data_IF_929158881874
#
_entry.id   IF_929158881874
#
_cell.length_a   1.000
_cell.length_b   1.000
_cell.length_c   1.000
_cell.angle_alpha   90.00
_cell.angle_beta   90.00
_cell.angle_gamma   90.00
#
_symmetry.space_group_name_H-M   'P 1'
#
loop_
_entity.id
_entity.type
_entity.pdbx_description
1 polymer ?
#
# COMPACT_ATOMS: atom_id res chain seq x y z
N UNK A 1 -25.26 26.62 15.82
CA UNK A 1 -25.95 26.33 16.89
C UNK A 1 -25.27 24.62 17.29
N UNK A 2 -25.17 24.24 18.67
CA UNK A 2 -24.40 23.06 19.13
C UNK A 2 -23.38 22.88 19.64
N UNK A 3 -23.23 23.61 20.86
CA UNK A 3 -22.41 23.24 21.79
C UNK A 3 -22.69 22.44 22.23
N UNK A 4 -21.40 21.36 22.80
CA UNK A 4 -21.19 20.06 22.97
C UNK A 4 -20.18 20.04 24.38
N UNK A 5 -20.76 20.32 25.79
CA UNK A 5 -19.70 19.85 26.95
C UNK A 5 -19.79 19.18 27.89
N UNK A 6 -18.70 18.08 27.79
CA UNK A 6 -18.38 17.34 28.64
C UNK A 6 -17.21 17.73 29.40
N UNK A 7 -16.99 18.11 30.42
CA UNK A 7 -17.20 18.05 31.77
C UNK A 7 -16.28 16.47 32.13
N UNK A 8 -14.83 16.96 32.90
CA UNK A 8 -14.79 16.81 34.11
C UNK A 8 -15.12 15.55 35.21
N UNK A 9 -13.79 14.90 36.06
CA UNK A 9 -13.24 15.15 36.55
C UNK A 9 -12.17 13.80 37.38
N UNK A 10 -11.41 14.10 38.07
CA UNK A 10 -10.52 13.17 38.25
C UNK A 10 -11.01 12.03 39.64
N UNK A 11 -10.04 11.51 40.42
CA UNK A 11 -9.13 11.32 41.51
C UNK A 11 -8.16 10.16 41.59
N UNK A 12 -7.20 10.25 42.19
CA UNK A 12 -6.25 9.72 42.86
C UNK A 12 -6.74 8.45 44.07
N UNK A 13 -6.36 7.23 44.06
CA UNK A 13 -6.18 6.42 45.17
C UNK A 13 -4.72 5.85 46.16
N UNK A 14 -5.12 7.15 46.99
CA UNK A 14 -4.17 7.04 48.27
C UNK A 14 -4.81 6.04 48.74
N UNK A 15 -3.50 5.07 49.02
CA UNK A 15 -4.05 3.86 50.43
C UNK A 15 -3.12 3.89 51.79
N UNK A 16 -3.60 4.29 52.83
CA UNK A 16 -3.13 4.43 54.10
C UNK A 16 -3.14 3.41 54.77
N UNK A 17 -2.26 3.34 56.15
CA UNK A 17 -2.25 3.04 56.96
C UNK A 17 -1.95 0.88 56.88
N UNK A 18 -0.85 0.66 57.77
CA UNK A 18 -1.08 0.67 58.93
C UNK A 18 0.41 0.52 60.01
N UNK A 19 0.73 1.26 61.22
CA UNK A 19 1.41 1.54 62.32
C UNK A 19 1.36 -0.16 62.76
N UNK A 20 2.13 -1.02 63.02
CA UNK A 20 2.10 -1.99 64.24
C UNK A 20 3.34 -2.27 64.59
N UNK A 21 3.59 -2.20 66.01
CA UNK A 21 3.91 -3.52 66.46
C UNK A 21 5.90 -2.87 67.33
N UNK A 22 5.78 -1.91 67.96
CA UNK A 22 7.02 -1.65 68.62
C UNK A 22 7.11 -3.16 69.43
N UNK A 23 7.92 -3.90 69.49
CA UNK A 23 8.79 -4.54 70.96
C UNK A 23 10.00 -4.68 71.03
N UNK A 24 10.54 -4.14 71.93
CA UNK A 24 11.79 -4.32 72.00
C UNK A 24 11.76 -6.05 73.12
N UNK A 25 12.91 -6.52 72.54
CA UNK A 25 13.56 -7.87 73.56
C UNK A 25 15.05 -7.67 73.37
N UNK A 26 15.33 -7.30 74.61
CA UNK A 26 16.76 -7.64 74.23
C UNK A 26 16.73 -9.33 74.98
N UNK A 27 17.83 -9.97 74.47
CA UNK A 27 19.36 -10.55 75.06
C UNK A 27 19.54 -11.87 74.47
N UNK A 28 20.86 -12.17 74.55
CA UNK A 28 22.12 -12.77 73.69
C UNK A 28 21.98 -13.98 74.13
N UNK A 29 22.23 -15.40 73.10
CA UNK A 29 22.78 -16.03 73.51
C UNK A 29 23.61 -16.85 72.16
N UNK A 30 24.77 -17.22 71.92
CA UNK A 30 25.52 -17.51 71.12
C UNK A 30 25.12 -19.02 70.79
N UNK A 31 24.84 -19.16 69.73
CA UNK A 31 25.23 -20.26 68.47
C UNK A 31 25.92 -20.33 67.65
N UNK A 32 27.31 -20.67 67.27
CA UNK A 32 27.71 -20.51 66.57
C UNK A 32 27.13 -21.79 64.96
N UNK A 33 26.95 -21.31 64.40
CA UNK A 33 26.38 -21.45 63.30
C UNK A 33 27.30 -22.30 62.10
N UNK A 34 27.59 -23.20 61.38
CA UNK A 34 28.55 -23.86 60.41
C UNK A 34 28.60 -22.58 59.32
N UNK A 35 29.76 -21.50 58.91
CA UNK A 35 29.98 -21.18 57.75
C UNK A 35 29.05 -22.24 57.02
N UNK A 36 28.17 -22.03 56.52
CA UNK A 36 27.83 -22.15 54.66
C UNK A 36 28.59 -21.37 54.32
N UNK A 37 29.67 -21.83 53.24
CA UNK A 37 30.41 -21.47 52.45
C UNK A 37 29.37 -20.83 51.02
N UNK A 38 28.94 -20.21 50.81
CA UNK A 38 28.20 -19.59 50.19
C UNK A 38 28.90 -19.75 48.98
N UNK A 39 28.98 -20.68 48.08
CA UNK A 39 29.79 -20.77 46.65
C UNK A 39 29.12 -19.12 46.44
N UNK A 40 30.65 -18.55 45.66
CA UNK A 40 29.73 -17.12 44.73
C UNK A 40 29.17 -17.63 43.74
N UNK A 41 27.95 -16.81 43.74
CA UNK A 41 26.72 -17.16 42.91
C UNK A 41 27.81 -16.36 41.29
N UNK A 42 28.46 -16.91 40.75
CA UNK A 42 28.85 -16.30 39.19
C UNK A 42 27.62 -15.85 38.64
N UNK A 43 27.35 -14.98 39.15
CA UNK A 43 26.68 -13.96 37.83
C UNK A 43 26.84 -14.54 36.80
N UNK A 44 26.11 -15.29 35.95
CA UNK A 44 26.37 -15.77 34.20
C UNK A 44 25.73 -14.49 33.74
N UNK A 45 26.50 -13.36 33.60
CA UNK A 45 26.77 -12.15 32.56
C UNK A 45 26.12 -12.44 31.57
N UNK A 46 26.73 -13.46 30.99
CA UNK A 46 26.60 -13.71 29.30
C UNK A 46 24.71 -14.08 29.13
N UNK A 47 24.20 -13.77 29.70
CA UNK A 47 22.88 -12.96 29.13
C UNK A 47 22.64 -11.82 28.62
N UNK A 48 23.17 -10.29 29.64
CA UNK A 48 22.93 -9.37 29.56
C UNK A 48 23.69 -8.64 28.20
N UNK A 49 24.95 -9.36 27.69
CA UNK A 49 25.27 -8.51 26.19
C UNK A 49 24.55 -8.59 25.08
N UNK A 50 23.39 -9.81 25.45
CA UNK A 50 22.14 -9.44 24.19
C UNK A 50 21.12 -9.05 23.71
N UNK A 51 21.18 -7.78 25.01
CA UNK A 51 19.71 -6.98 25.33
C UNK A 51 19.62 -5.97 24.34
N UNK A 52 20.63 -4.83 25.03
CA UNK A 52 21.25 -3.50 24.61
C UNK A 52 21.43 -3.68 22.89
N UNK A 53 22.19 -4.68 22.61
CA UNK A 53 22.05 -4.93 20.82
C UNK A 53 21.15 -5.16 20.08
N UNK A 54 19.63 -5.49 20.77
CA UNK A 54 18.77 -6.22 20.01
C UNK A 54 17.94 -4.87 19.44
N UNK A 55 17.76 -3.50 20.73
CA UNK A 55 17.38 -2.83 19.66
C UNK A 55 17.50 -1.55 18.31
N UNK A 56 18.64 -1.43 18.58
CA UNK A 56 19.23 -0.75 17.50
C UNK A 56 18.87 -1.46 16.72
N UNK A 57 19.37 -3.13 16.44
CA UNK A 57 19.02 -3.92 15.57
C UNK A 57 17.95 -3.96 14.91
N UNK A 58 16.72 -3.99 15.92
CA UNK A 58 15.59 -4.40 15.31
C UNK A 58 14.82 -2.80 15.03
N UNK A 59 15.27 -1.68 15.45
CA UNK A 59 15.20 -0.30 14.77
C UNK A 59 15.16 -0.41 13.18
N UNK A 60 16.76 -1.26 12.80
CA UNK A 60 17.67 -1.20 11.25
C UNK A 60 16.45 -2.32 10.59
N UNK A 61 16.11 -2.98 11.01
CA UNK A 61 15.43 -4.12 10.62
C UNK A 61 13.91 -3.19 10.30
N UNK A 62 13.20 -2.96 11.46
CA UNK A 62 12.09 -2.32 11.08
C UNK A 62 12.34 -1.11 9.82
N UNK A 63 13.22 -0.40 9.78
CA UNK A 63 13.12 0.52 8.97
C UNK A 63 13.30 0.22 7.49
N UNK A 64 14.36 -1.24 7.06
CA UNK A 64 14.56 -1.15 6.37
C UNK A 64 13.11 -1.97 5.79
N UNK A 65 12.52 -2.79 6.67
CA UNK A 65 11.07 -3.61 6.28
C UNK A 65 10.50 -2.24 5.69
N UNK A 66 9.98 -1.37 6.51
CA UNK A 66 8.92 0.38 6.45
C UNK A 66 9.43 0.95 4.80
N UNK A 67 10.80 0.68 4.53
CA UNK A 67 11.50 1.39 3.32
C UNK A 67 10.87 -0.13 1.60
N UNK A 68 11.42 -1.34 2.20
CA UNK A 68 10.87 -2.24 1.38
C UNK A 68 9.27 -2.31 1.14
N UNK A 69 7.85 -2.27 2.03
CA UNK A 69 6.71 -2.09 1.98
C UNK A 69 6.43 -0.50 1.15
N UNK A 70 7.55 0.54 1.70
CA UNK A 70 7.01 1.66 0.97
C UNK A 70 7.14 1.65 -0.73
N UNK A 71 8.39 1.05 -0.99
CA UNK A 71 8.69 1.09 -3.07
C UNK A 71 7.45 -0.67 -3.09
N UNK A 72 6.92 -1.44 -2.77
CA UNK A 72 6.62 -2.51 -3.06
C UNK A 72 4.56 -2.04 -3.09
N UNK A 73 4.15 -0.95 -2.29
CA UNK A 73 3.30 -0.46 -2.07
C UNK A 73 2.91 0.72 -3.58
N UNK A 74 4.42 1.10 -4.46
CA UNK A 74 4.73 2.10 -5.46
C UNK A 74 4.06 0.94 -6.76
N UNK A 75 4.32 -0.21 -6.66
CA UNK A 75 4.32 -1.45 -7.79
C UNK A 75 2.92 -1.91 -7.78
N UNK A 76 2.01 -2.10 -6.33
CA UNK A 76 0.44 -1.84 -6.44
C UNK A 76 -0.33 -0.73 -7.26
N UNK A 77 0.17 0.35 -6.34
CA UNK A 77 -0.12 1.44 -7.30
C UNK A 77 -0.40 2.27 -9.07
N UNK A 78 0.67 1.12 -9.22
CA UNK A 78 0.93 1.79 -10.30
C UNK A 78 0.26 0.60 -11.27
N UNK A 79 0.09 -0.77 -11.01
CA UNK A 79 -0.67 -1.68 -11.82
C UNK A 79 -1.45 -1.34 -11.71
N UNK A 80 -2.49 -0.28 -10.69
CA UNK A 80 -3.88 0.22 -10.50
C UNK A 80 -4.27 1.00 -11.61
N UNK A 81 -3.16 2.28 -11.73
CA UNK A 81 -2.79 3.02 -12.49
C UNK A 81 -2.99 2.71 -13.87
N UNK A 82 -2.10 2.09 -14.35
CA UNK A 82 -2.03 1.22 -15.50
C UNK A 82 -3.19 0.28 -16.50
N UNK A 83 -3.96 -0.27 -15.16
CA UNK A 83 -5.17 -1.24 -15.12
C UNK A 83 -6.42 0.20 -15.57
N UNK A 84 -6.40 1.15 -14.66
CA UNK A 84 -7.27 2.15 -15.42
C UNK A 84 -7.05 3.10 -16.48
N UNK A 85 -5.76 2.93 -16.67
CA UNK A 85 -5.53 3.80 -18.29
C UNK A 85 -5.94 2.40 -19.22
N UNK A 86 -6.19 1.71 -19.40
CA UNK A 86 -6.00 0.50 -20.16
C UNK A 86 -7.76 0.35 -20.39
N UNK A 87 -8.59 0.56 -19.08
CA UNK A 87 -9.86 0.46 -19.22
C UNK A 87 -10.54 2.17 -20.01
N UNK A 88 -9.34 3.39 -19.63
CA UNK A 88 -10.01 4.58 -20.19
C UNK A 88 -9.34 4.32 -21.82
N UNK A 89 -8.49 3.57 -22.40
CA UNK A 89 -8.31 3.87 -23.68
C UNK A 89 -8.97 2.86 -24.41
N UNK A 90 -9.86 2.34 -23.84
CA UNK A 90 -10.90 1.19 -24.55
C UNK A 90 -12.27 2.03 -24.60
N UNK A 91 -12.87 2.68 -23.90
CA UNK A 91 -13.78 3.02 -23.65
C UNK A 91 -13.65 4.53 -24.73
N UNK A 92 -12.87 4.89 -24.76
CA UNK A 92 -12.63 6.26 -25.96
C UNK A 92 -12.52 5.48 -26.92
N UNK A 93 -11.90 4.20 -27.31
CA UNK A 93 -11.66 3.25 -28.58
C UNK A 93 -12.83 3.11 -29.41
N UNK A 94 -13.22 2.33 -28.40
CA UNK A 94 -14.82 2.05 -28.88
C UNK A 94 -16.27 2.97 -29.21
N UNK A 95 -16.09 3.91 -28.49
CA UNK A 95 -17.20 5.35 -28.84
C UNK A 95 -16.67 5.79 -29.90
N UNK A 96 -15.35 5.82 -30.80
CA UNK A 96 -15.42 6.66 -31.62
C UNK A 96 -15.40 6.07 -32.88
N UNK A 97 -15.76 7.00 -34.23
CA UNK A 97 -16.32 6.49 -35.38
C UNK A 97 -15.58 5.79 -36.75
N UNK A 98 -14.38 6.39 -36.05
CA UNK A 98 -13.08 5.43 -37.00
C UNK A 98 -12.02 5.00 -36.44
N UNK A 99 -11.34 4.16 -36.45
CA UNK A 99 -9.92 3.41 -36.36
C UNK A 99 -9.25 4.22 -36.11
N UNK A 100 -8.78 5.35 -36.28
CA UNK A 100 -7.34 6.38 -36.52
C UNK A 100 -8.20 7.37 -35.16
N UNK A 101 -9.55 7.78 -35.27
CA UNK A 101 -9.64 8.49 -34.39
C UNK A 101 -9.92 8.14 -33.01
N UNK A 102 -10.30 6.57 -33.25
CA UNK A 102 -10.14 5.75 -32.23
C UNK A 102 -9.09 5.38 -31.26
N UNK A 103 -8.24 5.24 -32.37
CA UNK A 103 -6.26 5.10 -31.76
C UNK A 103 -6.22 6.61 -31.09
N UNK A 104 -6.51 7.48 -31.48
CA UNK A 104 -6.04 8.95 -31.09
C UNK A 104 -6.32 9.24 -29.78
N UNK A 105 -8.18 9.11 -29.83
CA UNK A 105 -8.79 9.69 -28.79
C UNK A 105 -8.77 8.00 -27.76
N UNK A 106 -8.32 6.91 -27.56
CA UNK A 106 -7.68 6.02 -27.24
C UNK A 106 -6.21 6.16 -26.25
N UNK A 107 -5.23 6.67 -26.96
CA UNK A 107 -3.69 7.15 -26.53
C UNK A 107 -3.71 8.11 -25.51
N UNK A 108 -4.71 9.79 -26.51
CA UNK A 108 -4.97 10.50 -25.12
C UNK A 108 -5.73 10.39 -23.71
N UNK A 109 -6.77 9.97 -23.69
CA UNK A 109 -7.33 8.88 -22.96
C UNK A 109 -6.49 8.19 -21.92
N UNK A 110 -5.74 7.46 -22.25
CA UNK A 110 -5.05 6.53 -21.47
C UNK A 110 -3.73 7.20 -20.71
N UNK A 111 -2.88 8.69 -21.38
CA UNK A 111 -2.30 9.10 -21.39
C UNK A 111 -2.71 10.39 -20.55
N UNK A 112 -3.79 11.03 -20.41
CA UNK A 112 -4.49 11.48 -19.43
C UNK A 112 -4.63 10.84 -17.96
N UNK A 113 -5.27 9.63 -18.21
CA UNK A 113 -5.41 8.81 -16.70
C UNK A 113 -3.71 8.28 -16.13
N UNK A 114 -2.82 8.44 -17.04
CA UNK A 114 -1.69 8.24 -16.42
C UNK A 114 -1.10 9.03 -15.66
N UNK A 115 -0.97 10.55 -16.03
CA UNK A 115 -0.56 11.77 -16.02
C UNK A 115 -1.46 11.96 -14.45
N UNK A 116 -2.87 12.07 -14.55
CA UNK A 116 -3.24 12.22 -13.31
C UNK A 116 -3.14 11.92 -11.99
N UNK A 117 -2.30 10.01 -12.19
CA UNK A 117 -1.90 9.15 -11.08
C UNK A 117 -0.47 9.75 -11.32
N UNK A 118 -0.16 10.50 -11.76
CA UNK A 118 1.28 11.30 -11.69
C UNK A 118 2.52 10.18 -12.40
N UNK A 119 1.85 9.60 -13.33
CA UNK A 119 3.13 8.51 -14.35
C UNK A 119 3.34 9.08 -15.22
N UNK A 120 4.67 9.86 -15.00
CA UNK A 120 5.57 10.70 -16.10
C UNK A 120 6.45 9.85 -17.15
N UNK A 121 6.45 8.83 -16.93
CA UNK A 121 7.44 7.78 -17.06
C UNK A 121 7.37 6.99 -18.58
N UNK A 122 8.00 6.58 -19.91
CA UNK A 122 7.69 6.40 -20.82
C UNK A 122 7.03 5.27 -20.99
N UNK A 123 5.60 5.43 -21.31
CA UNK A 123 4.33 4.65 -21.35
C UNK A 123 4.24 3.86 -22.98
N UNK A 124 4.39 2.41 -23.25
CA UNK A 124 4.02 1.95 -24.75
C UNK A 124 2.90 1.49 -24.34
N UNK A 125 1.97 1.97 -25.09
CA UNK A 125 0.64 1.44 -25.61
C UNK A 125 0.86 0.77 -26.83
N UNK A 126 0.13 -0.68 -26.80
CA UNK A 126 -0.19 -1.76 -28.21
C UNK A 126 -1.42 -1.60 -28.38
N UNK A 127 -1.84 -0.33 -29.27
CA UNK A 127 -3.24 -0.35 -29.74
C UNK A 127 -3.68 -1.84 -30.31
N UNK A 128 -5.07 -2.06 -30.79
CA UNK A 128 -6.20 -3.12 -31.21
C UNK A 128 -5.55 -3.61 -32.73
N UNK A 129 -4.88 -4.49 -32.77
CA UNK A 129 -4.61 -5.35 -34.24
C UNK A 129 -5.72 -5.50 -35.16
N UNK A 130 -6.84 -6.08 -34.20
CA UNK A 130 -8.16 -6.39 -34.83
C UNK A 130 -8.69 -5.26 -35.77
N UNK A 131 -9.30 -6.17 -36.68
CA UNK A 131 -10.39 -5.26 -37.88
C UNK A 131 -11.04 -4.03 -36.45
N UNK A 132 -11.14 -2.58 -36.80
CA UNK A 132 -11.90 -1.70 -36.56
C UNK A 132 -13.77 -2.10 -36.95
N UNK A 133 -14.54 -2.77 -36.52
CA UNK A 133 -15.98 -2.94 -36.63
C UNK A 133 -16.93 -3.22 -35.38
N UNK A 134 -17.89 -2.73 -35.26
CA UNK A 134 -18.84 -3.63 -34.82
C UNK A 134 -18.94 -4.86 -33.95
N UNK A 135 -19.28 -5.07 -32.78
CA UNK A 135 -19.13 -5.89 -32.19
C UNK A 135 -17.96 -7.45 -32.39
N UNK A 136 -16.59 -6.34 -32.31
CA UNK A 136 -15.31 -7.40 -32.58
C UNK A 136 -14.77 -6.67 -31.34
N UNK A 137 -13.71 -8.22 -30.41
CA UNK A 137 -13.32 -7.70 -29.56
C UNK A 137 -11.90 -6.40 -30.00
N UNK A 138 -11.69 -5.80 -29.17
CA UNK A 138 -10.48 -4.80 -29.09
C UNK A 138 -9.91 -4.77 -27.81
N UNK A 139 -8.39 -5.47 -28.35
CA UNK A 139 -7.82 -5.78 -27.13
C UNK A 139 -5.82 -4.82 -26.76
N UNK A 140 -6.10 -4.00 -25.94
CA UNK A 140 -5.15 -3.07 -25.59
C UNK A 140 -3.69 -3.61 -24.88
N UNK A 141 -2.48 -3.45 -24.62
CA UNK A 141 -1.75 -3.70 -24.23
C UNK A 141 -1.30 -2.33 -23.64
N UNK A 142 -0.89 -1.95 -22.21
CA UNK A 142 -0.25 -0.87 -21.93
C UNK A 142 1.07 -1.50 -20.74
N UNK A 143 2.04 -0.52 -21.36
CA UNK A 143 3.15 -1.21 -20.18
C UNK A 143 4.04 -0.16 -19.81
N UNK A 144 4.13 -0.04 -18.57
CA UNK A 144 4.86 1.13 -18.02
C UNK A 144 6.28 0.28 -17.24
N UNK A 145 7.62 0.97 -17.67
CA UNK A 145 8.88 0.89 -16.55
C UNK A 145 8.62 1.54 -15.36
N UNK A 146 8.85 0.56 -14.49
CA UNK A 146 9.03 1.24 -13.04
C UNK A 146 10.47 1.12 -12.29
N UNK A 147 11.04 1.83 -11.86
CA UNK A 147 12.43 1.30 -10.83
C UNK A 147 11.88 0.29 -9.76
N UNK A 148 12.26 -0.96 -9.87
CA UNK A 148 12.26 -2.21 -8.87
C UNK A 148 12.19 -2.31 -7.76
N UNK A 149 13.52 -1.29 -7.06
CA UNK A 149 13.35 -0.81 -5.34
C UNK A 149 14.65 0.10 -5.40
N UNK A 150 14.21 0.87 -4.70
CA UNK A 150 15.26 2.16 -4.06
C UNK A 150 15.74 1.17 -2.39
N UNK A 151 16.73 0.38 -1.98
CA UNK A 151 17.06 -0.02 -0.50
C UNK A 151 18.13 1.10 -0.27
N UNK A 152 18.27 1.45 0.97
CA UNK A 152 19.32 2.17 1.85
C UNK A 152 20.14 1.34 1.55
N UNK A 153 21.73 1.33 1.00
CA UNK A 153 23.11 0.43 0.98
C UNK A 153 23.09 -0.36 -0.33
N UNK A 154 21.58 -0.46 -1.46
CA UNK A 154 22.06 -1.13 -2.75
C UNK A 154 21.70 0.05 -3.69
N UNK A 155 22.49 0.44 -4.65
CA UNK A 155 22.31 1.23 -6.16
C UNK A 155 21.30 0.42 -6.98
N UNK A 156 20.01 1.56 -6.62
CA UNK A 156 18.92 0.64 -7.59
C UNK A 156 18.74 -0.41 -8.40
N UNK A 157 18.69 -2.12 -8.19
CA UNK A 157 18.96 -2.94 -9.33
C UNK A 157 17.40 -2.73 -10.08
N UNK A 158 18.01 -2.46 -11.25
CA UNK A 158 17.14 -2.61 -12.61
C UNK A 158 15.56 -1.77 -12.76
N UNK A 159 15.27 -2.09 -13.89
CA UNK A 159 13.78 -1.22 -14.36
C UNK A 159 12.72 -2.85 -14.30
N UNK A 160 11.68 -2.72 -13.90
CA UNK A 160 10.99 -4.07 -13.77
C UNK A 160 9.70 -3.39 -15.10
N UNK A 161 8.78 -3.82 -15.92
CA UNK A 161 7.88 -3.26 -16.49
C UNK A 161 6.54 -4.11 -15.98
N UNK A 162 6.08 -2.61 -15.69
CA UNK A 162 4.50 -3.49 -15.07
C UNK A 162 3.50 -3.66 -16.45
N UNK A 163 2.63 -4.60 -16.70
CA UNK A 163 1.74 -4.78 -18.22
C UNK A 163 0.24 -4.78 -17.80
N UNK A 164 0.09 -4.06 -18.03
CA UNK A 164 -2.19 -4.51 -18.12
C UNK A 164 -2.65 -4.88 -19.47
N UNK A 165 -3.02 -5.92 -19.93
CA UNK A 165 -3.98 -6.14 -20.89
C UNK A 165 -5.55 -6.18 -20.52
N UNK A 166 -6.62 -5.50 -21.06
CA UNK A 166 -7.50 -5.43 -21.37
C UNK A 166 -8.28 -5.88 -22.76
N UNK A 167 -9.00 -6.13 -22.84
CA UNK A 167 -10.25 -6.75 -23.97
C UNK A 167 -11.78 -6.44 -23.74
N UNK A 168 -11.83 -5.00 -24.50
CA UNK A 168 -13.55 -4.54 -25.05
C UNK A 168 -14.32 -4.94 -26.11
N UNK A 169 -15.79 -5.61 -26.44
CA UNK A 169 -16.02 -5.36 -27.65
C UNK A 169 -16.76 -3.44 -27.70
N UNK A 170 -16.21 -3.66 -29.46
CA UNK A 170 -16.31 -2.34 -30.13
C UNK A 170 -18.13 -2.36 -30.08
N UNK A 171 -18.33 -1.08 -29.26
CA UNK A 171 -20.07 -1.19 -29.31
C UNK A 171 -19.69 -0.33 -30.50
N UNK A 172 -21.30 -0.73 -31.31
CA UNK A 172 -21.63 0.13 -32.42
C UNK A 172 -22.04 1.42 -32.01
N UNK A 173 -21.61 2.80 -31.98
CA UNK A 173 -22.32 4.17 -31.27
C UNK A 173 -22.90 3.88 -29.88
N UNK A 174 -22.13 4.42 -29.00
CA UNK A 174 -23.00 4.78 -27.93
C UNK A 174 -22.95 5.87 -28.74
N UNK A 175 -24.33 7.15 -28.08
CA UNK A 175 -24.78 8.00 -28.65
C UNK A 175 -24.36 9.42 -27.63
N UNK A 176 -23.11 9.18 -28.12
CA UNK A 176 -22.28 10.95 -27.53
C UNK A 176 -23.63 11.95 -28.34
N UNK A 177 -24.39 12.15 -28.04
CA UNK A 177 -25.20 13.49 -28.20
C UNK A 177 -26.45 13.07 -27.65
N UNK A 178 -27.08 13.23 -26.92
CA UNK A 178 -28.50 13.62 -26.87
C UNK A 178 -29.79 13.96 -27.51
N UNK A 179 -29.55 13.69 -28.53
CA UNK A 179 -30.62 14.87 -29.95
C UNK A 179 -31.58 13.70 -30.21
N UNK A 180 -30.88 12.25 -30.71
CA UNK A 180 -31.47 11.15 -31.60
C UNK A 180 -32.31 10.27 -30.73
N UNK A 181 -33.60 10.73 -29.78
CA UNK A 181 -34.35 9.68 -29.68
C UNK A 181 -35.32 10.14 -30.68
N UNK A 182 -35.49 11.27 -31.93
CA UNK A 182 -36.53 11.23 -33.07
C UNK A 182 -35.97 9.98 -34.33
N UNK A 183 -35.19 9.07 -34.25
CA UNK A 183 -35.05 8.30 -34.87
C UNK A 183 -34.56 6.76 -35.19
N UNK A 184 -35.23 6.52 -33.83
CA UNK A 184 -35.71 5.23 -33.33
C UNK A 184 -34.87 3.71 -33.95
N UNK A 185 -33.48 4.34 -34.23
CA UNK A 185 -32.51 3.30 -34.64
C UNK A 185 -31.99 2.39 -32.62
N UNK A 186 -32.68 1.87 -32.53
CA UNK A 186 -31.97 1.01 -31.30
C UNK A 186 -30.96 0.05 -31.75
N UNK A 187 -29.61 0.17 -30.91
CA UNK A 187 -28.53 -0.32 -32.07
C UNK A 187 -28.79 -1.40 -31.00
N UNK A 188 -28.65 -3.06 -32.06
CA UNK A 188 -28.49 -4.03 -31.32
C UNK A 188 -27.59 -4.26 -30.54
N UNK A 189 -28.00 -4.51 -29.27
CA UNK A 189 -26.14 -5.42 -28.52
C UNK A 189 -25.76 -5.90 -28.94
N UNK A 190 -24.41 -6.04 -29.02
CA UNK A 190 -24.01 -7.49 -29.42
C UNK A 190 -24.31 -8.64 -28.37
N UNK A 191 -24.68 -9.76 -28.92
CA UNK A 191 -24.90 -11.28 -28.15
C UNK A 191 -23.20 -12.00 -28.20
#
# INVERSE_FOLDING_TARGET
MGASLIRGEPAPRTGFRACDGSRRRTEPLHKARPRHRTKPHRRDERGQAAGIETIPFGILVFIAGTILAINVWAVVDTRMAVDAAAHAYLRSYTAASSRDVARLAGDAAARHSLEARGITGTATISAPTQVFAPCRVAEVTISVQVVAIRAPFLEGIGTTSVRAREAELIEPFSAAGGSDTALGIVGTPCE
#
